data_IF_977878154542
#
_entry.id   IF_977878154542
#
_cell.length_a   1.000
_cell.length_b   1.000
_cell.length_c   1.000
_cell.angle_alpha   90.00
_cell.angle_beta   90.00
_cell.angle_gamma   90.00
#
_symmetry.space_group_name_H-M   'P 1'
#
loop_
_entity.id
_entity.type
_entity.pdbx_description
1 polymer ?
#
# COMPACT_ATOMS: atom_id res chain seq x y z
N UNK A 1 -8.41 11.74 22.05
CA UNK A 1 -8.32 10.29 21.63
C UNK A 1 -7.03 10.03 22.42
N UNK A 2 -6.97 8.96 23.30
CA UNK A 2 -5.50 8.40 24.24
C UNK A 2 -4.96 8.07 23.10
N UNK A 3 -3.26 8.24 22.65
CA UNK A 3 -2.84 7.65 21.72
C UNK A 3 -2.66 8.30 20.30
N UNK A 4 -3.04 9.77 19.93
CA UNK A 4 -3.03 10.12 19.08
C UNK A 4 -1.11 10.27 18.77
N UNK A 5 -0.73 10.26 17.05
CA UNK A 5 0.66 10.75 17.46
C UNK A 5 0.58 12.30 17.55
N UNK A 6 1.43 12.62 17.93
CA UNK A 6 1.67 14.38 17.95
C UNK A 6 3.24 14.64 17.00
N UNK A 7 2.89 14.75 15.93
CA UNK A 7 3.99 15.30 15.33
C UNK A 7 5.02 16.89 15.65
N UNK A 8 6.50 17.07 15.91
CA UNK A 8 6.65 17.82 16.09
C UNK A 8 7.60 18.33 14.98
N UNK A 9 7.43 19.67 15.07
CA UNK A 9 8.28 20.28 13.37
C UNK A 9 10.11 19.98 13.33
N UNK A 10 10.71 20.01 12.38
CA UNK A 10 11.54 19.40 12.38
C UNK A 10 11.89 17.85 12.68
N UNK A 11 10.96 17.44 13.22
CA UNK A 11 11.83 15.71 13.58
C UNK A 11 10.90 14.77 12.60
N UNK A 12 11.97 13.87 12.27
CA UNK A 12 11.68 12.49 11.50
C UNK A 12 10.85 11.45 12.44
N UNK A 13 10.21 10.81 12.00
CA UNK A 13 9.19 9.64 12.63
C UNK A 13 9.03 8.66 11.47
N UNK A 14 9.18 7.37 12.02
CA UNK A 14 9.69 5.99 11.12
C UNK A 14 8.11 5.23 11.40
N UNK A 15 7.80 4.53 10.18
CA UNK A 15 6.64 3.37 10.46
C UNK A 15 7.70 1.88 10.14
N UNK A 16 7.37 1.15 10.74
CA UNK A 16 8.28 0.00 10.53
C UNK A 16 6.90 -1.16 10.22
N UNK A 17 7.47 -2.50 10.10
CA UNK A 17 6.56 -4.35 9.83
C UNK A 17 7.85 -4.39 10.55
N UNK A 18 7.69 -5.33 11.72
CA UNK A 18 8.45 -6.21 12.40
C UNK A 18 7.60 -8.02 11.99
N UNK A 19 6.76 -7.07 10.89
CA UNK A 19 6.21 -8.60 10.45
C UNK A 19 6.99 -9.47 9.95
N UNK A 20 6.83 -10.77 9.83
CA UNK A 20 7.66 -11.59 8.68
C UNK A 20 6.91 -11.69 7.37
N UNK A 21 5.56 -11.28 7.46
CA UNK A 21 4.80 -11.20 5.90
C UNK A 21 4.30 -12.67 5.76
N UNK A 22 4.18 -13.32 7.21
CA UNK A 22 3.25 -14.63 7.00
C UNK A 22 2.21 -14.27 8.10
N UNK A 23 1.19 -15.49 8.53
CA UNK A 23 0.08 -15.45 9.27
C UNK A 23 0.69 -15.77 10.73
N UNK A 24 1.67 -16.77 10.81
CA UNK A 24 1.69 -16.90 12.14
C UNK A 24 3.04 -16.61 12.45
N UNK A 25 3.52 -15.19 11.80
CA UNK A 25 4.52 -13.95 12.11
C UNK A 25 4.39 -12.65 12.09
N UNK A 26 2.27 -12.62 12.48
CA UNK A 26 2.28 -10.94 12.38
C UNK A 26 2.36 -10.54 14.03
N UNK A 27 2.58 -11.21 14.50
CA UNK A 27 3.03 -10.20 15.72
C UNK A 27 4.42 -10.51 16.35
N UNK A 28 5.24 -10.53 15.44
CA UNK A 28 6.70 -10.62 15.47
C UNK A 28 7.06 -9.19 16.00
N UNK A 29 7.85 -9.18 17.42
CA UNK A 29 8.22 -8.03 17.51
C UNK A 29 9.55 -7.28 17.19
N UNK A 30 10.60 -8.10 16.75
CA UNK A 30 11.50 -7.36 15.82
C UNK A 30 12.32 -8.14 14.31
N UNK A 31 13.10 -7.38 14.51
CA UNK A 31 13.28 -7.75 12.43
C UNK A 31 12.36 -7.42 11.36
N UNK A 32 11.72 -8.80 11.28
CA UNK A 32 10.33 -9.10 10.47
C UNK A 32 11.46 -8.37 8.44
N UNK A 33 10.58 -7.68 8.18
CA UNK A 33 10.21 -7.03 6.84
C UNK A 33 10.93 -5.96 7.08
N UNK A 34 11.11 -5.07 8.09
CA UNK A 34 11.89 -3.95 8.49
C UNK A 34 13.37 -4.51 7.82
N UNK A 35 13.64 -5.11 8.34
CA UNK A 35 15.17 -5.91 8.04
C UNK A 35 15.50 -6.44 7.01
N UNK A 36 14.68 -7.50 6.63
CA UNK A 36 14.71 -8.27 5.66
C UNK A 36 14.74 -7.54 4.21
N UNK A 37 14.02 -6.57 4.08
CA UNK A 37 13.00 -6.29 2.69
C UNK A 37 12.99 -4.62 2.80
N UNK A 38 14.02 -4.24 3.83
CA UNK A 38 13.44 -2.60 4.18
C UNK A 38 12.35 -1.86 4.12
N UNK A 39 11.29 -2.66 4.64
CA UNK A 39 9.75 -2.17 4.97
C UNK A 39 9.78 -1.15 5.67
N UNK A 40 10.11 -0.02 5.62
CA UNK A 40 9.95 1.29 6.30
C UNK A 40 9.59 2.76 5.58
N UNK A 41 8.70 3.19 6.41
CA UNK A 41 8.59 4.75 6.01
C UNK A 41 8.81 5.30 7.35
N UNK A 42 9.82 6.43 5.77
CA UNK A 42 10.46 7.79 6.94
C UNK A 42 9.49 8.73 6.83
N UNK A 43 9.17 9.62 7.30
CA UNK A 43 8.32 10.96 7.41
C UNK A 43 9.20 12.03 8.26
N UNK A 44 9.50 12.76 7.79
CA UNK A 44 9.93 14.29 8.07
C UNK A 44 9.35 15.09 7.91
N UNK A 45 8.88 15.98 8.89
CA UNK A 45 7.90 17.07 9.61
C UNK A 45 8.46 18.31 9.02
N UNK A 46 8.71 19.04 8.15
CA UNK A 46 9.14 20.12 7.56
C UNK A 46 9.22 21.23 8.93
N UNK A 47 10.27 21.79 9.60
CA UNK A 47 9.90 22.89 10.47
C UNK A 47 9.38 23.93 9.58
N UNK A 48 8.36 24.74 10.31
CA UNK A 48 7.21 26.22 10.10
C UNK A 48 8.66 26.92 9.30
N UNK A 49 8.28 27.15 8.09
CA UNK A 49 9.09 27.87 7.34
C UNK A 49 8.51 29.43 7.85
N UNK A 50 9.14 30.45 8.27
CA UNK A 50 8.44 31.62 8.45
C UNK A 50 7.44 31.61 7.08
N UNK A 51 6.64 32.06 7.23
CA UNK A 51 5.52 32.77 6.77
C UNK A 51 5.73 33.74 5.88
N UNK A 52 7.02 34.16 4.85
CA UNK A 52 7.04 35.34 4.21
C UNK A 52 6.29 35.24 3.34
N UNK A 53 5.20 36.16 3.83
CA UNK A 53 3.74 36.80 3.38
C UNK A 53 4.28 37.47 1.96
N UNK A 54 4.76 36.43 1.14
CA UNK A 54 4.66 36.98 -0.48
C UNK A 54 3.10 36.83 -0.84
N UNK A 55 2.22 38.32 -0.77
CA UNK A 55 1.24 38.39 -1.47
C UNK A 55 1.10 37.80 -2.47
N UNK A 56 -0.16 36.79 -2.95
CA UNK A 56 -0.51 35.80 -3.97
C UNK A 56 -0.88 36.71 -5.02
N UNK A 57 0.34 37.28 -5.85
CA UNK A 57 0.34 37.54 -7.27
C UNK A 57 -0.52 36.26 -7.98
N UNK A 58 -1.92 36.47 -7.95
CA UNK A 58 -2.72 35.35 -8.84
C UNK A 58 -2.16 35.45 -10.03
N UNK A 59 -1.61 34.47 -10.74
CA UNK A 59 -1.25 33.84 -11.58
C UNK A 59 -1.97 32.54 -11.75
N UNK A 60 -3.62 32.75 -12.53
CA UNK A 60 -3.93 31.54 -12.07
C UNK A 60 -4.05 30.92 -13.59
N UNK A 61 -3.15 29.79 -13.73
CA UNK A 61 -2.57 28.58 -14.97
C UNK A 61 -3.81 27.80 -14.77
N UNK A 62 -4.61 28.02 -15.45
CA UNK A 62 -5.82 26.72 -15.95
C UNK A 62 -5.32 25.59 -16.57
N UNK A 63 -4.98 24.69 -15.72
CA UNK A 63 -4.99 23.45 -16.22
C UNK A 63 -6.16 22.43 -16.70
N UNK A 64 -5.93 22.97 -18.02
CA UNK A 64 -6.98 22.17 -18.61
C UNK A 64 -6.55 20.36 -18.54
N UNK A 65 -7.27 19.69 -17.73
CA UNK A 65 -7.45 18.23 -17.56
C UNK A 65 -7.62 17.97 -18.79
N UNK A 66 -7.43 17.10 -19.53
CA UNK A 66 -8.15 16.46 -20.74
C UNK A 66 -9.20 15.37 -20.28
N UNK A 67 -10.18 15.54 -20.60
CA UNK A 67 -11.61 15.07 -19.86
C UNK A 67 -11.12 13.34 -20.43
N UNK A 68 -11.50 12.98 -19.24
CA UNK A 68 -11.17 11.26 -19.13
C UNK A 68 -11.64 10.58 -19.97
N UNK A 69 -11.27 9.84 -21.27
CA UNK A 69 -12.17 8.98 -22.08
C UNK A 69 -12.58 8.15 -21.18
N UNK A 70 -14.03 7.47 -21.46
CA UNK A 70 -14.62 6.83 -20.87
C UNK A 70 -13.73 4.89 -21.32
N UNK A 71 -13.12 4.66 -20.34
CA UNK A 71 -12.65 2.89 -20.77
C UNK A 71 -13.76 2.30 -21.25
N UNK A 72 -13.78 2.38 -22.93
CA UNK A 72 -14.08 1.15 -23.15
C UNK A 72 -13.60 -0.41 -23.50
N UNK A 73 -12.73 -0.40 -22.48
CA UNK A 73 -12.15 -1.95 -22.82
C UNK A 73 -13.44 -3.54 -22.76
N UNK A 74 -13.92 -3.34 -23.76
CA UNK A 74 -14.41 -5.04 -23.84
C UNK A 74 -13.55 -5.90 -23.76
N UNK A 75 -14.15 -6.03 -22.35
CA UNK A 75 -13.57 -7.52 -21.58
C UNK A 75 -13.81 -8.49 -22.60
N UNK A 76 -13.55 -9.39 -23.50
CA UNK A 76 -13.60 -10.50 -24.18
C UNK A 76 -13.39 -11.72 -22.89
N UNK A 77 -14.17 -12.57 -22.81
CA UNK A 77 -14.01 -13.44 -21.41
C UNK A 77 -13.60 -14.91 -22.48
N UNK A 78 -12.21 -14.93 -21.76
CA UNK A 78 -11.47 -15.95 -21.67
C UNK A 78 -12.61 -17.46 -21.43
N UNK A 79 -12.74 -18.25 -22.43
CA UNK A 79 -13.93 -19.57 -22.39
C UNK A 79 -12.45 -20.24 -21.03
N UNK A 80 -12.90 -20.89 -20.55
CA UNK A 80 -11.92 -21.71 -19.45
C UNK A 80 -12.70 -23.11 -20.13
N UNK A 81 -11.87 -23.65 -21.24
CA UNK A 81 -11.89 -24.81 -21.02
C UNK A 81 -11.90 -25.92 -20.22
N UNK A 82 -12.74 -27.10 -19.65
CA UNK A 82 -12.44 -27.98 -18.78
C UNK A 82 -11.84 -29.19 -19.44
N UNK A 83 -10.72 -29.07 -18.69
CA UNK A 83 -9.71 -30.40 -19.15
C UNK A 83 -10.36 -31.79 -18.35
N UNK A 84 -11.33 -32.81 -19.22
CA UNK A 84 -11.48 -33.44 -18.73
C UNK A 84 -9.81 -34.24 -18.70
N UNK A 85 -9.76 -35.42 -17.45
CA UNK A 85 -9.46 -36.65 -17.68
C UNK A 85 -8.96 -37.35 -16.38
N UNK A 86 -9.78 -37.82 -16.10
CA UNK A 86 -9.65 -39.06 -14.94
C UNK A 86 -8.59 -39.69 -14.97
N UNK A 87 -7.89 -40.30 -13.79
CA UNK A 87 -8.05 -41.77 -13.10
C UNK A 87 -7.48 -42.20 -11.77
N UNK A 88 -7.79 -43.20 -11.46
CA UNK A 88 -6.66 -43.41 -9.78
C UNK A 88 -5.91 -42.70 -9.18
N UNK A 89 -6.20 -42.63 -7.50
CA UNK A 89 -6.06 -43.92 -6.82
C UNK A 89 -6.44 -43.36 -5.37
N UNK A 90 -7.56 -43.36 -4.52
CA UNK A 90 -7.19 -44.67 -3.03
C UNK A 90 -8.54 -44.62 -2.94
N UNK A 91 -9.06 -46.31 -2.75
CA UNK A 91 -10.18 -46.49 -1.75
C UNK A 91 -9.39 -46.85 -0.77
N UNK A 92 -9.48 -46.38 0.65
CA UNK A 92 -9.65 -46.93 1.48
C UNK A 92 -10.10 -46.31 2.98
N UNK A 93 -11.09 -47.11 3.51
CA UNK A 93 -11.63 -46.28 5.11
C UNK A 93 -13.06 -46.06 4.84
N UNK A 94 -13.97 -47.06 4.65
CA UNK A 94 -15.24 -46.97 5.55
C UNK A 94 -15.33 -48.28 6.01
N UNK A 95 -15.21 -48.07 7.52
CA UNK A 95 -15.43 -48.53 7.90
C UNK A 95 -15.95 -48.36 9.62
#
# INVERSE_FOLDING_TARGET
MPGATHYEPGASYYYISTSSGKHDGIEQKSHGLCHSQNLRLRVDVEENAPTQASSPTESTVYIEHPRAQPYNRAVRPSSIEPTSSESAEERRAQD
#
